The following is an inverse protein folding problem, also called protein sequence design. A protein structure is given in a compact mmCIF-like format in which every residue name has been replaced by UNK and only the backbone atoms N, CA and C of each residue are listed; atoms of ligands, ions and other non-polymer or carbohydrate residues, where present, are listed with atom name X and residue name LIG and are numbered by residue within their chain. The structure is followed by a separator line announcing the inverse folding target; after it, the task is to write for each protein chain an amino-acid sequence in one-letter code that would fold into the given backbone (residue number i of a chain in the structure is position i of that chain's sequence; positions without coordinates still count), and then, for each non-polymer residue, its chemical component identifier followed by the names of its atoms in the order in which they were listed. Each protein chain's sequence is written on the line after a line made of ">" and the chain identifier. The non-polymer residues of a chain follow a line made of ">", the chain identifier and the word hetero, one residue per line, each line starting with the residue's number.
data_IF_863597680047
#
_entry.id   IF_863597680047
#
_cell.length_a   1.000
_cell.length_b   1.000
_cell.length_c   1.000
_cell.angle_alpha   90.00
_cell.angle_beta   90.00
_cell.angle_gamma   90.00
#
_symmetry.space_group_name_H-M   'P 1'
#
loop_
_entity.id
_entity.type
_entity.pdbx_description
1 polymer ?
#
# COMPACT_ATOMS: atom_id res chain seq x y z
N UNK A 1 23.64 -11.47 11.67
CA UNK A 1 23.36 -10.18 10.71
C UNK A 1 23.25 -10.84 8.96
N UNK A 2 22.06 -11.31 8.37
CA UNK A 2 21.63 -11.78 6.53
C UNK A 2 22.86 -10.81 6.44
N UNK A 3 23.74 -11.01 5.39
CA UNK A 3 24.18 -10.67 4.21
C UNK A 3 23.77 -10.79 2.86
N UNK A 4 22.81 -9.59 2.61
CA UNK A 4 22.05 -9.99 0.85
C UNK A 4 22.55 -9.09 -0.03
N UNK A 5 22.49 -9.07 -1.10
CA UNK A 5 22.37 -8.21 -1.99
C UNK A 5 21.06 -7.90 -2.85
N UNK A 6 20.61 -6.87 -3.14
CA UNK A 6 19.98 -6.57 -3.95
C UNK A 6 20.07 -6.24 -5.44
N UNK A 7 20.03 -6.60 -6.52
CA UNK A 7 20.32 -6.10 -7.92
C UNK A 7 19.26 -6.26 -8.52
N UNK A 8 18.34 -5.13 -8.98
CA UNK A 8 17.27 -4.46 -9.78
C UNK A 8 17.65 -3.90 -11.10
N UNK A 9 17.04 -4.46 -12.17
CA UNK A 9 16.88 -3.71 -13.77
C UNK A 9 15.71 -3.18 -13.77
N UNK A 10 15.53 -2.23 -14.24
CA UNK A 10 14.54 -1.61 -14.29
C UNK A 10 14.85 -0.88 -16.00
N UNK A 11 13.60 -1.64 -16.70
CA UNK A 11 13.21 -0.97 -17.97
C UNK A 11 11.49 -0.70 -18.08
N UNK A 12 11.89 1.11 -18.26
CA UNK A 12 10.71 2.01 -18.40
C UNK A 12 10.48 1.84 -19.98
N UNK A 13 9.21 2.11 -19.99
CA UNK A 13 8.36 2.20 -21.47
C UNK A 13 7.49 3.02 -21.49
N UNK A 14 7.37 4.22 -22.40
CA UNK A 14 6.30 5.40 -22.53
C UNK A 14 5.92 5.35 -23.80
N UNK A 15 4.54 5.59 -23.67
CA UNK A 15 3.94 5.52 -24.83
C UNK A 15 3.07 6.87 -24.96
N UNK A 16 2.77 7.90 -25.52
CA UNK A 16 1.97 9.05 -25.69
C UNK A 16 0.88 8.77 -26.48
N UNK A 17 -0.05 9.60 -26.04
CA UNK A 17 -2.03 8.99 -26.34
C UNK A 17 -2.59 9.47 -27.91
N UNK A 18 -3.67 8.77 -27.91
CA UNK A 18 -4.68 9.35 -29.15
C UNK A 18 -5.91 10.44 -28.24
N UNK A 19 -6.28 11.40 -28.61
CA UNK A 19 -7.46 12.31 -28.75
C UNK A 19 -8.45 11.93 -27.53
N UNK A 20 -8.72 12.86 -26.96
CA UNK A 20 -10.16 13.02 -26.41
C UNK A 20 -9.41 13.20 -24.38
N UNK A 21 -9.30 14.52 -24.34
CA UNK A 21 -8.30 14.75 -23.31
C UNK A 21 -6.88 14.43 -23.52
N UNK A 22 -6.24 14.55 -22.07
CA UNK A 22 -4.78 14.32 -22.21
C UNK A 22 -4.47 13.03 -21.50
N UNK A 23 -4.00 11.87 -21.78
CA UNK A 23 -3.98 10.66 -21.30
C UNK A 23 -2.47 10.43 -21.25
N UNK A 24 -2.08 9.96 -20.46
CA UNK A 24 -0.34 9.71 -20.46
C UNK A 24 -0.47 8.28 -19.85
N UNK A 25 0.19 7.10 -20.56
CA UNK A 25 0.28 5.96 -20.33
C UNK A 25 2.08 6.06 -20.34
N UNK A 26 2.53 5.28 -18.72
CA UNK A 26 4.10 4.85 -18.90
C UNK A 26 3.71 3.43 -18.06
N UNK A 27 4.92 2.64 -17.89
CA UNK A 27 5.17 1.48 -17.09
C UNK A 27 6.25 1.19 -17.23
N UNK A 28 6.69 0.54 -16.33
CA UNK A 28 8.21 -0.26 -15.83
C UNK A 28 7.98 -1.83 -15.19
N UNK A 29 8.68 -2.73 -15.71
CA UNK A 29 9.20 -3.51 -15.72
C UNK A 29 10.76 -4.00 -14.94
N UNK A 30 10.63 -4.43 -13.61
CA UNK A 30 11.57 -4.54 -12.88
C UNK A 30 12.05 -5.90 -12.68
N UNK A 31 13.16 -6.47 -12.83
CA UNK A 31 13.79 -8.15 -12.41
C UNK A 31 14.17 -7.46 -11.38
N UNK A 32 14.28 -8.19 -10.08
CA UNK A 32 15.30 -8.12 -8.64
C UNK A 32 15.85 -9.87 -8.66
N UNK A 33 17.19 -10.11 -8.11
CA UNK A 33 17.62 -10.46 -7.84
C UNK A 33 18.55 -10.32 -6.76
N UNK A 34 18.32 -11.00 -5.42
CA UNK A 34 18.61 -11.31 -3.83
C UNK A 34 19.28 -12.46 -4.00
N UNK A 35 20.81 -12.01 -3.44
CA UNK A 35 21.28 -13.28 -3.01
C UNK A 35 21.83 -13.22 -1.68
N UNK A 36 21.86 -14.45 -1.24
CA UNK A 36 22.46 -14.82 0.57
C UNK A 36 23.03 -15.52 0.52
N UNK A 37 24.39 -15.22 1.59
CA UNK A 37 25.59 -15.63 1.69
C UNK A 37 25.38 -16.51 2.88
N UNK A 38 24.36 -16.37 3.84
CA UNK A 38 24.06 -17.76 5.16
C UNK A 38 23.03 -18.40 4.63
N UNK A 39 23.09 -19.59 5.41
CA UNK A 39 22.02 -20.20 5.33
C UNK A 39 21.05 -20.16 5.92
N UNK A 40 19.80 -20.68 5.61
CA UNK A 40 18.68 -20.45 6.25
C UNK A 40 18.33 -19.92 7.77
N UNK A 41 17.72 -19.08 8.38
CA UNK A 41 17.77 -18.75 9.73
C UNK A 41 16.62 -19.74 10.64
N UNK A 42 15.53 -20.06 9.74
CA UNK A 42 14.54 -20.50 10.36
C UNK A 42 14.41 -21.70 9.84
N UNK A 43 14.17 -22.98 10.05
CA UNK A 43 12.84 -24.11 9.33
C UNK A 43 12.28 -23.56 8.52
N UNK A 44 11.86 -24.24 7.37
CA UNK A 44 11.21 -23.77 6.50
C UNK A 44 11.34 -23.17 5.49
N UNK A 45 12.53 -22.00 5.88
CA UNK A 45 12.86 -21.30 4.62
C UNK A 45 13.31 -21.71 3.63
N UNK A 46 13.27 -21.33 2.89
CA UNK A 46 13.92 -21.32 1.20
C UNK A 46 15.80 -21.78 1.48
N UNK A 47 16.04 -22.11 0.45
CA UNK A 47 17.67 -22.44 1.14
C UNK A 47 18.89 -22.09 -0.25
N UNK A 48 17.59 -21.75 -1.42
CA UNK A 48 18.46 -21.05 -2.62
C UNK A 48 19.34 -19.73 -2.28
N UNK A 49 20.50 -19.77 -2.97
CA UNK A 49 21.88 -18.73 -2.78
C UNK A 49 20.66 -17.34 -3.30
N UNK A 50 20.32 -17.63 -4.22
CA UNK A 50 19.62 -16.77 -4.98
C UNK A 50 18.31 -16.84 -5.59
N UNK A 51 17.95 -15.87 -5.64
CA UNK A 51 16.28 -15.70 -5.09
C UNK A 51 16.03 -14.81 -6.48
N UNK A 52 14.93 -14.32 -7.09
CA UNK A 52 14.27 -13.45 -8.22
C UNK A 52 12.81 -13.21 -8.30
N UNK A 53 12.68 -12.02 -8.22
CA UNK A 53 11.43 -11.49 -8.25
C UNK A 53 10.89 -10.96 -9.87
N UNK A 54 9.80 -10.60 -10.34
CA UNK A 54 9.59 -10.01 -11.20
C UNK A 54 8.68 -8.70 -11.05
N UNK A 55 8.74 -7.38 -11.08
CA UNK A 55 7.74 -6.56 -10.81
C UNK A 55 7.10 -6.04 -12.20
N UNK A 56 6.00 -5.44 -12.39
CA UNK A 56 5.47 -4.85 -13.51
C UNK A 56 4.56 -3.68 -12.52
N UNK A 57 4.65 -2.84 -13.34
CA UNK A 57 3.44 -1.49 -12.52
C UNK A 57 3.28 -0.74 -14.40
N UNK A 58 1.87 -0.22 -14.51
CA UNK A 58 1.67 0.44 -15.61
C UNK A 58 1.08 1.72 -15.05
N UNK A 59 1.03 3.15 -15.24
CA UNK A 59 0.13 4.04 -15.00
C UNK A 59 -0.41 3.96 -16.40
N UNK A 60 -1.48 4.39 -16.14
CA UNK A 60 -2.57 5.59 -16.50
C UNK A 60 -3.11 6.30 -16.30
N UNK A 61 -2.75 7.78 -16.56
CA UNK A 61 -3.45 8.89 -16.42
C UNK A 61 -4.29 9.64 -17.06
N UNK A 62 -5.48 10.10 -16.87
CA UNK A 62 -6.57 10.74 -17.43
C UNK A 62 -7.09 11.97 -17.36
N UNK A 63 -6.88 12.89 -18.09
CA UNK A 63 -7.30 14.08 -17.82
C UNK A 63 -8.77 14.86 -18.78
N UNK A 64 -9.78 15.61 -18.13
CA UNK A 64 -10.79 15.83 -19.31
C UNK A 64 -9.99 17.37 -19.84
N UNK A 65 -10.55 17.87 -20.92
CA UNK A 65 -9.96 19.22 -21.18
C UNK A 65 -9.90 20.19 -20.57
N UNK A 66 -11.24 20.23 -19.69
CA UNK A 66 -11.19 21.66 -18.51
C UNK A 66 -10.53 21.59 -17.53
N UNK A 67 -9.96 20.57 -17.43
CA UNK A 67 -8.66 20.10 -16.06
C UNK A 67 -9.29 19.66 -14.98
N UNK A 68 -10.56 19.84 -14.81
CA UNK A 68 -11.49 19.26 -13.46
C UNK A 68 -12.18 17.96 -13.39
N UNK A 69 -11.82 17.24 -14.09
CA UNK A 69 -11.56 15.91 -14.16
C UNK A 69 -10.23 14.73 -14.32
N UNK A 70 -10.15 14.21 -13.40
CA UNK A 70 -8.85 13.19 -13.46
C UNK A 70 -9.12 11.76 -13.28
N UNK A 71 -8.45 10.89 -13.88
CA UNK A 71 -8.43 9.19 -13.39
C UNK A 71 -7.28 9.24 -13.36
N UNK A 72 -6.73 7.50 -12.56
CA UNK A 72 -5.71 6.99 -12.77
C UNK A 72 -6.25 5.59 -12.84
N UNK A 73 -5.57 4.85 -13.41
CA UNK A 73 -5.51 3.35 -13.54
C UNK A 73 -4.12 2.99 -12.80
N UNK A 74 -3.66 2.56 -12.35
CA UNK A 74 -1.99 1.83 -11.83
C UNK A 74 -2.49 0.75 -11.31
N UNK A 75 -2.42 -0.74 -12.14
CA UNK A 75 -2.02 -1.76 -12.07
C UNK A 75 -0.30 -2.50 -11.54
N UNK A 76 -0.27 -3.18 -10.64
CA UNK A 76 0.74 -3.55 -9.74
C UNK A 76 0.42 -5.19 -9.94
N UNK A 77 1.67 -5.59 -10.50
CA UNK A 77 1.88 -7.20 -10.41
C UNK A 77 3.27 -7.61 -10.22
N UNK A 78 3.14 -8.56 -8.99
CA UNK A 78 4.73 -8.94 -8.23
C UNK A 78 4.53 -10.32 -8.53
N UNK A 79 5.50 -10.94 -9.07
CA UNK A 79 6.16 -12.37 -8.94
C UNK A 79 7.01 -12.61 -8.79
N UNK A 80 7.34 -13.54 -7.51
CA UNK A 80 8.15 -14.47 -6.22
C UNK A 80 8.71 -15.60 -7.32
N UNK A 81 9.77 -15.58 -7.26
CA UNK A 81 10.31 -17.82 -7.44
C UNK A 81 10.30 -18.52 -6.30
N UNK A 82 10.39 -17.55 -5.46
CA UNK A 82 10.89 -18.72 -3.56
C UNK A 82 9.28 -18.75 -2.70
N UNK A 83 8.84 -17.74 -2.71
CA UNK A 83 7.84 -16.75 -1.76
C UNK A 83 6.58 -16.86 -2.34
N UNK A 84 5.74 -17.68 -2.37
CA UNK A 84 3.75 -17.40 -3.02
C UNK A 84 3.40 -16.49 -2.37
N UNK A 85 3.61 -15.93 -0.97
CA UNK A 85 2.70 -14.56 -0.30
C UNK A 85 3.52 -14.12 -1.00
N UNK A 86 4.74 -13.58 -1.22
CA UNK A 86 5.58 -12.24 -2.22
C UNK A 86 4.52 -12.17 -3.08
N UNK A 87 4.00 -12.89 -3.70
CA UNK A 87 2.88 -12.97 -5.01
C UNK A 87 1.87 -11.67 -4.75
N UNK A 88 1.85 -10.69 -6.05
CA UNK A 88 0.94 -9.65 -5.61
C UNK A 88 0.49 -9.07 -6.33
N UNK A 89 -1.32 -9.20 -7.14
CA UNK A 89 -1.62 -8.61 -8.30
C UNK A 89 -2.49 -7.44 -7.03
N UNK A 90 -2.36 -5.75 -7.01
CA UNK A 90 -2.81 -5.21 -6.87
C UNK A 90 -3.40 -3.54 -7.49
N UNK A 91 -4.05 -3.05 -7.48
CA UNK A 91 -4.90 -1.85 -8.03
C UNK A 91 -4.20 -0.56 -7.12
N UNK A 92 -2.47 -0.02 -7.09
CA UNK A 92 -2.43 0.94 -6.24
C UNK A 92 -2.89 2.11 -6.65
N UNK A 93 -3.46 2.84 -7.96
CA UNK A 93 -4.99 3.48 -7.97
C UNK A 93 -5.53 2.75 -9.00
N UNK A 94 -6.93 3.13 -8.37
CA UNK A 94 -7.69 2.75 -9.74
C UNK A 94 -8.92 3.99 -9.11
N UNK A 95 -8.97 5.21 -9.67
CA UNK A 95 -9.99 6.18 -9.01
C UNK A 95 -10.50 7.40 -10.67
N UNK A 96 -11.31 7.37 -10.08
CA UNK A 96 -12.26 9.21 -10.99
C UNK A 96 -12.16 10.13 -9.58
N UNK A 97 -11.65 11.56 -9.91
CA UNK A 97 -11.76 12.47 -9.24
C UNK A 97 -13.00 13.72 -10.06
N UNK A 98 -13.43 14.38 -9.32
CA UNK A 98 -13.87 15.69 -10.01
C UNK A 98 -13.11 17.00 -8.88
N UNK A 99 -12.74 18.20 -9.62
CA UNK A 99 -12.38 19.38 -8.57
C UNK A 99 -13.26 20.56 -8.68
N UNK A 100 -13.84 21.12 -8.10
CA UNK A 100 -14.63 22.02 -7.88
C UNK A 100 -13.84 23.18 -7.92
N UNK A 101 -14.53 24.20 -7.41
CA UNK A 101 -13.58 25.69 -7.03
C UNK A 101 -13.22 25.54 -5.54
N UNK A 102 -14.21 24.80 -5.10
CA UNK A 102 -13.37 24.99 -3.56
C UNK A 102 -13.69 23.47 -2.98
N UNK A 103 -13.78 22.37 -3.79
CA UNK A 103 -13.81 21.48 -3.18
C UNK A 103 -13.70 20.08 -4.20
N UNK A 104 -13.44 18.93 -3.93
CA UNK A 104 -12.52 17.97 -4.86
C UNK A 104 -13.80 16.56 -3.76
N UNK A 105 -14.06 16.07 -4.84
CA UNK A 105 -14.72 14.60 -4.59
C UNK A 105 -13.41 13.27 -5.35
N UNK A 106 -13.11 12.51 -5.09
CA UNK A 106 -12.67 11.18 -5.42
C UNK A 106 -13.45 9.77 -4.87
N UNK A 107 -13.49 8.65 -5.81
CA UNK A 107 -14.10 7.50 -5.59
C UNK A 107 -13.27 6.81 -6.27
N UNK A 108 -12.95 5.48 -5.51
CA UNK A 108 -12.04 4.38 -6.31
C UNK A 108 -11.22 3.89 -5.47
N UNK A 109 -9.97 3.17 -6.00
CA UNK A 109 -8.68 2.97 -5.01
C UNK A 109 -7.79 3.77 -5.34
N UNK A 110 -6.95 4.29 -3.96
CA UNK A 110 -6.13 5.10 -3.91
C UNK A 110 -4.97 5.14 -3.07
N UNK A 111 -3.67 5.22 -3.23
CA UNK A 111 -2.67 5.89 -2.06
C UNK A 111 -2.44 7.18 -1.87
N UNK A 112 -3.07 6.96 -0.55
CA UNK A 112 -2.62 8.04 0.09
C UNK A 112 -1.59 8.95 1.61
N UNK A 113 -0.81 9.95 1.15
CA UNK A 113 0.17 9.86 1.66
C UNK A 113 0.61 11.28 2.45
N UNK A 114 0.09 11.40 3.55
CA UNK A 114 0.70 12.52 4.80
C UNK A 114 1.50 13.08 5.43
N UNK A 115 2.68 12.05 5.72
CA UNK A 115 3.65 12.25 6.46
C UNK A 115 4.16 13.77 5.79
N UNK A 116 5.03 14.52 6.81
CA UNK A 116 5.56 15.07 7.12
C UNK A 116 7.08 15.17 7.44
N UNK A 117 7.11 13.86 7.72
CA UNK A 117 8.78 13.49 8.70
C UNK A 117 9.14 12.40 7.27
N UNK A 118 10.66 12.49 7.29
CA UNK A 118 11.21 11.61 6.08
C UNK A 118 11.26 10.35 6.53
N UNK A 119 11.23 9.79 8.08
CA UNK A 119 12.00 8.88 8.65
C UNK A 119 10.74 7.93 9.38
N UNK A 120 10.27 8.64 9.55
CA UNK A 120 8.87 7.37 10.49
C UNK A 120 7.15 8.32 9.89
N UNK A 121 6.70 7.47 9.57
CA UNK A 121 5.16 8.04 8.53
C UNK A 121 4.20 8.06 9.83
N UNK A 122 4.16 8.45 11.21
CA UNK A 122 3.48 7.97 11.92
C UNK A 122 1.59 8.63 11.85
N UNK A 123 1.48 9.55 11.08
CA UNK A 123 -0.14 9.56 10.50
C UNK A 123 -0.44 8.70 9.44
N UNK A 124 0.39 7.99 8.32
CA UNK A 124 0.37 7.02 7.54
C UNK A 124 -1.49 5.46 7.92
N UNK A 125 -2.44 6.18 8.29
CA UNK A 125 -3.52 5.35 8.81
C UNK A 125 -4.45 5.15 7.43
N UNK A 126 -3.92 5.39 6.43
CA UNK A 126 -5.22 5.34 5.48
C UNK A 126 -5.14 3.92 4.57
N UNK A 127 -3.89 3.76 4.12
CA UNK A 127 -3.13 2.32 3.66
C UNK A 127 -2.76 1.42 4.03
N UNK A 128 -2.90 0.08 3.66
CA UNK A 128 -2.37 -1.15 4.25
C UNK A 128 -0.99 -1.02 3.66
N UNK A 129 -0.08 -1.46 4.71
CA UNK A 129 1.26 -1.93 4.34
C UNK A 129 1.43 -3.32 3.62
N UNK A 130 1.97 -3.18 2.51
CA UNK A 130 2.77 -4.30 1.64
C UNK A 130 4.14 -4.89 2.27
N UNK A 131 3.84 -5.56 3.46
CA UNK A 131 5.19 -6.14 4.40
C UNK A 131 6.00 -6.71 3.54
N UNK A 132 4.98 -7.66 2.92
CA UNK A 132 5.63 -8.63 2.01
C UNK A 132 6.26 -8.33 0.86
N UNK A 133 6.88 -6.88 0.09
CA UNK A 133 7.14 -6.52 -0.76
C UNK A 133 8.32 -5.86 -0.12
N UNK A 134 8.75 -4.91 0.41
CA UNK A 134 10.17 -4.87 1.14
C UNK A 134 9.80 -4.54 2.43
N UNK A 135 11.48 -5.04 3.09
CA UNK A 135 11.34 -4.90 4.82
C UNK A 135 11.06 -3.58 5.59
N UNK A 136 11.55 -2.73 4.41
CA UNK A 136 11.16 -1.19 4.93
C UNK A 136 9.85 -0.93 4.97
N UNK A 137 8.80 -1.37 4.77
CA UNK A 137 7.56 -0.99 5.39
C UNK A 137 6.42 0.37 4.39
N UNK A 138 8.17 0.73 3.32
CA UNK A 138 6.99 1.61 2.54
C UNK A 138 5.82 1.28 1.80
N UNK A 139 6.07 0.56 1.35
CA UNK A 139 4.76 -0.34 -0.06
C UNK A 139 4.05 -0.14 0.85
N UNK A 140 2.91 0.45 -0.09
CA UNK A 140 1.48 0.65 0.53
C UNK A 140 0.76 -0.44 -0.69
N UNK A 141 -0.75 -0.73 -0.38
CA UNK A 141 -1.80 -1.73 -1.24
C UNK A 141 -2.67 -0.48 -1.67
N UNK A 142 -3.17 -0.39 -2.73
CA UNK A 142 -4.38 0.59 -2.94
C UNK A 142 -5.43 0.21 -2.02
N UNK A 143 -6.03 1.47 -1.62
CA UNK A 143 -7.23 1.43 -0.42
C UNK A 143 -8.23 1.55 -1.26
N UNK A 144 -9.38 1.09 -1.39
CA UNK A 144 -10.97 1.50 -1.75
C UNK A 144 -11.24 2.28 -0.79
N UNK A 145 -11.97 3.41 -1.41
CA UNK A 145 -12.57 4.99 -0.73
C UNK A 145 -13.40 5.66 -1.57
N UNK A 146 -14.06 6.46 -0.97
CA UNK A 146 -14.61 7.90 -1.27
C UNK A 146 -13.88 8.92 -0.18
N UNK A 147 -13.23 9.79 -0.77
CA UNK A 147 -12.92 11.13 -0.07
C UNK A 147 -13.84 12.64 -0.83
N UNK A 148 -13.75 13.27 0.04
CA UNK A 148 -14.31 15.13 -0.17
C UNK A 148 -13.31 15.27 0.67
N UNK A 149 -12.43 16.43 -0.30
CA UNK A 149 -12.07 17.43 0.33
C UNK A 149 -12.62 19.02 -0.07
N UNK A 150 -12.54 19.48 0.75
CA UNK A 150 -13.20 21.08 1.00
C UNK A 150 -12.09 21.74 1.09
N UNK A 151 -11.68 22.78 0.51
CA UNK A 151 -10.38 23.84 0.77
C UNK A 151 -10.85 25.53 1.32
N UNK A 152 -10.59 26.41 2.05
CA UNK A 152 -11.39 27.46 2.09
C UNK A 152 -10.24 28.23 3.00
N UNK A 153 -10.28 29.41 3.49
CA UNK A 153 -9.42 30.44 3.88
C UNK A 153 -8.99 30.76 4.77
N UNK A 154 -9.78 29.54 6.12
CA UNK A 154 -9.16 28.92 7.19
C UNK A 154 -8.57 27.63 7.21
N UNK A 155 -7.94 26.85 6.27
CA UNK A 155 -7.64 25.50 6.01
C UNK A 155 -8.50 24.73 5.06
N UNK A 156 -7.82 23.19 5.28
CA UNK A 156 -8.31 22.24 4.45
C UNK A 156 -8.84 21.17 5.41
N UNK A 157 -10.37 20.51 4.81
CA UNK A 157 -10.90 19.66 5.99
C UNK A 157 -11.09 18.26 4.42
N UNK A 158 -10.76 17.28 4.58
CA UNK A 158 -10.54 16.10 4.23
C UNK A 158 -11.05 14.85 5.18
N UNK A 159 -12.13 14.26 4.22
CA UNK A 159 -12.84 13.45 5.06
C UNK A 159 -12.98 12.28 3.93
N UNK A 160 -12.83 10.54 4.59
CA UNK A 160 -12.95 9.58 3.74
C UNK A 160 -13.67 8.43 4.28
N UNK A 161 -13.91 7.87 3.35
CA UNK A 161 -15.06 6.66 3.71
C UNK A 161 -14.28 5.15 3.41
N UNK A 162 -13.99 4.67 3.93
CA UNK A 162 -13.26 2.99 3.29
C UNK A 162 -14.21 1.96 3.59
N UNK A 163 -15.01 1.71 2.51
CA UNK A 163 -15.89 0.80 2.87
C UNK A 163 -15.51 -0.92 2.95
N UNK A 164 -14.11 -1.32 2.79
CA UNK A 164 -13.14 -2.50 2.77
C UNK A 164 -12.24 -2.35 3.56
N UNK A 165 -11.34 -3.22 4.55
CA UNK A 165 -10.63 -3.29 4.64
C UNK A 165 -9.53 -4.17 4.45
N UNK A 166 -8.15 -3.69 4.50
CA UNK A 166 -7.13 -4.55 3.42
C UNK A 166 -6.16 -5.19 4.82
N UNK A 167 -5.62 -6.16 4.81
CA UNK A 167 -4.65 -7.21 5.43
C UNK A 167 -3.68 -6.18 4.95
N UNK A 168 -2.53 -6.51 6.15
CA UNK A 168 -1.43 -6.40 5.81
C UNK A 168 -0.54 -8.06 4.92
N UNK A 169 0.14 -7.46 4.24
CA UNK A 169 0.75 -9.08 3.62
C UNK A 169 2.32 -9.11 4.60
N UNK A 170 2.46 -10.56 4.63
CA UNK A 170 3.32 -10.95 5.12
C UNK A 170 4.17 -12.19 4.38
N UNK A 171 5.87 -11.79 4.08
CA UNK A 171 6.23 -13.19 3.74
C UNK A 171 6.21 -14.38 4.45
N UNK A 172 6.37 -15.57 3.35
CA UNK A 172 5.55 -16.61 3.27
C UNK A 172 6.48 -17.84 4.62
N UNK A 173 6.57 -18.92 5.12
CA UNK A 173 6.91 -19.80 5.29
C UNK A 173 8.12 -20.26 4.72
N UNK A 174 8.09 -19.88 3.10
CA UNK A 174 9.93 -19.67 2.69
C UNK A 174 10.71 -18.54 2.63
N UNK A 175 9.98 -17.44 3.43
CA UNK A 175 10.39 -16.25 2.55
C UNK A 175 11.39 -15.75 3.53
N UNK A 176 12.92 -15.98 3.29
CA UNK A 176 14.12 -15.50 4.28
C UNK A 176 14.23 -14.39 4.84
N UNK A 177 12.96 -12.86 4.90
CA UNK A 177 12.95 -12.30 6.09
C UNK A 177 11.83 -12.47 7.06
N UNK A 178 11.13 -13.46 6.63
CA UNK A 178 10.04 -13.65 8.11
C UNK A 178 10.73 -13.66 9.22
N UNK A 179 10.02 -13.13 10.47
CA UNK A 179 9.60 -13.60 11.65
C UNK A 179 9.87 -15.14 11.92
N UNK A 180 10.75 -15.54 13.27
CA UNK A 180 10.72 -16.79 13.49
C UNK A 180 9.71 -18.05 13.36
N UNK A 181 8.65 -17.22 13.40
CA UNK A 181 6.93 -17.93 13.50
C UNK A 181 6.82 -17.45 12.14
N UNK A 182 6.39 -18.31 10.92
CA UNK A 182 5.84 -17.83 9.79
C UNK A 182 4.13 -17.11 10.49
N UNK A 183 3.72 -15.68 9.84
CA UNK A 183 2.29 -15.10 10.09
C UNK A 183 1.44 -16.03 8.84
N UNK A 184 0.54 -16.63 10.10
CA UNK A 184 -0.73 -17.27 8.97
C UNK A 184 -1.76 -15.89 9.09
N UNK A 185 -2.10 -15.74 7.64
CA UNK A 185 -2.78 -14.82 7.00
C UNK A 185 -4.51 -15.05 7.04
N UNK A 186 -4.18 -16.43 6.72
CA UNK A 186 -5.40 -17.15 6.55
C UNK A 186 -6.55 -17.45 7.36
N UNK A 187 -5.63 -17.27 8.79
CA UNK A 187 -6.75 -17.61 10.16
C UNK A 187 -6.45 -16.41 10.82
N UNK A 188 -6.86 -14.72 10.13
CA UNK A 188 -6.63 -13.66 10.93
C UNK A 188 -7.67 -13.71 11.64
N UNK A 189 -7.66 -12.85 12.94
CA UNK A 189 -8.48 -12.35 13.99
C UNK A 189 -8.95 -11.20 13.68
N UNK A 190 -10.35 -10.95 14.03
CA UNK A 190 -11.27 -9.39 13.74
C UNK A 190 -11.60 -9.31 14.84
N UNK A 191 -11.46 -8.20 15.54
CA UNK A 191 -12.63 -7.79 17.06
C UNK A 191 -13.85 -7.40 16.32
N UNK A 192 -13.95 -6.67 14.96
CA UNK A 192 -15.53 -6.74 14.13
C UNK A 192 -15.82 -7.84 13.51
N UNK A 193 -16.88 -8.24 13.57
CA UNK A 193 -17.83 -9.20 13.08
C UNK A 193 -17.81 -8.82 11.68
N UNK A 194 -17.65 -7.46 11.28
CA UNK A 194 -17.61 -7.22 9.57
C UNK A 194 -16.52 -7.58 8.94
N UNK A 195 -15.79 -7.68 9.72
CA UNK A 195 -14.52 -8.03 9.45
C UNK A 195 -13.72 -7.03 8.14
N UNK A 196 -13.21 -7.70 6.99
CA UNK A 196 -13.00 -6.96 5.66
C UNK A 196 -13.90 -5.74 5.23
N UNK A 197 -15.11 -6.14 6.09
CA UNK A 197 -16.46 -5.10 5.28
C UNK A 197 -16.41 -3.64 6.78
N UNK A 198 -15.42 -3.99 7.52
CA UNK A 198 -15.67 -2.73 8.36
C UNK A 198 -15.43 -1.51 7.45
N UNK A 199 -16.30 -0.45 7.97
CA UNK A 199 -16.62 0.92 7.25
C UNK A 199 -15.63 1.53 8.03
N UNK A 200 -14.24 2.24 7.96
CA UNK A 200 -13.67 2.92 8.38
C UNK A 200 -13.75 4.41 8.14
N UNK A 201 -13.86 5.54 8.49
CA UNK A 201 -13.62 6.57 8.59
C UNK A 201 -12.88 7.83 9.25
N UNK A 202 -12.01 8.35 8.18
CA UNK A 202 -11.06 9.54 8.63
C UNK A 202 -11.54 10.70 8.14
N UNK A 203 -11.30 11.64 9.30
CA UNK A 203 -11.50 13.00 9.01
C UNK A 203 -10.28 14.13 9.56
N UNK A 204 -9.61 14.38 8.33
CA UNK A 204 -8.65 15.21 8.40
C UNK A 204 -8.36 16.62 8.36
N UNK A 205 -7.83 17.91 8.75
CA UNK A 205 -7.85 18.76 8.74
C UNK A 205 -6.78 19.57 8.99
N UNK A 206 -6.24 20.55 7.74
CA UNK A 206 -4.78 20.83 7.39
C UNK A 206 -5.05 22.78 7.47
N UNK A 207 -3.96 23.40 7.90
CA UNK A 207 -3.99 24.45 8.04
C UNK A 207 -2.76 25.25 7.90
N UNK A 208 -2.04 26.38 7.42
CA UNK A 208 -0.74 27.18 7.23
C UNK A 208 -1.33 28.57 8.22
N UNK A 209 -0.07 28.53 9.40
CA UNK A 209 -0.75 29.79 9.91
C UNK A 209 1.10 29.91 10.01
N UNK A 210 1.37 31.28 8.86
CA UNK A 210 2.65 31.63 8.66
C UNK A 210 3.58 30.62 8.36
N UNK A 211 4.69 30.28 8.71
CA UNK A 211 5.46 29.12 8.85
C UNK A 211 5.36 27.46 9.35
N UNK A 212 4.16 27.89 10.02
CA UNK A 212 4.15 26.34 10.90
C UNK A 212 2.71 25.75 9.97
N UNK A 213 2.83 24.66 9.92
CA UNK A 213 1.84 23.57 9.26
C UNK A 213 0.91 22.81 10.05
N UNK A 214 -0.05 22.81 10.60
CA UNK A 214 -0.87 22.63 11.97
C UNK A 214 -2.05 21.05 10.89
N UNK A 215 -1.55 20.09 11.11
CA UNK A 215 -2.43 18.66 10.73
C UNK A 215 -3.02 17.94 11.83
N UNK A 216 -4.15 18.32 11.82
CA UNK A 216 -5.04 17.18 13.11
C UNK A 216 -5.91 16.36 12.20
N UNK A 217 -5.85 14.97 12.70
CA UNK A 217 -6.10 13.19 11.96
C UNK A 217 -7.68 13.13 13.41
N UNK A 218 -8.74 12.75 13.31
CA UNK A 218 -9.28 11.26 14.12
C UNK A 218 -9.89 10.49 13.07
N UNK A 219 -9.25 9.34 13.57
CA UNK A 219 -9.27 8.32 12.90
C UNK A 219 -10.60 7.18 13.34
N UNK A 220 -11.49 6.55 12.98
CA UNK A 220 -12.28 5.28 13.92
C UNK A 220 -12.47 4.05 12.97
N UNK A 221 -12.09 3.26 13.04
CA UNK A 221 -11.99 2.22 12.40
C UNK A 221 -10.56 1.18 12.47
N UNK A 222 -10.76 0.27 11.88
CA UNK A 222 -9.65 -0.99 12.15
C UNK A 222 -8.09 -0.77 11.71
N UNK A 223 -7.29 -0.89 12.71
CA UNK A 223 -5.90 -0.52 12.93
C UNK A 223 -5.46 -1.86 11.27
N UNK A 224 -4.23 -0.49 11.10
CA UNK A 224 -3.50 -0.77 9.84
C UNK A 224 -2.24 -2.04 10.87
N UNK A 225 -1.79 -1.85 11.84
CA UNK A 225 -0.77 -2.58 12.50
C UNK A 225 -1.14 -3.81 13.05
N UNK A 226 -1.32 -5.09 13.11
CA UNK A 226 -1.91 -5.92 13.84
C UNK A 226 -1.01 -6.66 15.19
N UNK A 227 -1.89 -7.05 16.13
CA UNK A 227 -1.17 -7.48 16.85
C UNK A 227 -0.93 -9.07 16.54
N UNK A 228 -0.12 -9.49 16.90
CA UNK A 228 0.18 -11.05 16.78
C UNK A 228 0.03 -12.20 18.09
N UNK A 229 -0.74 -12.76 18.08
CA UNK A 229 -1.09 -14.37 18.46
C UNK A 229 -0.65 -15.48 17.95
N UNK A 230 -0.11 -16.35 19.51
CA UNK A 230 0.23 -17.63 18.82
C UNK A 230 -1.00 -18.60 18.24
N UNK A 231 -1.09 -19.44 17.41
CA UNK A 231 -2.14 -20.23 16.99
C UNK A 231 -1.79 -21.70 17.88
N UNK A 232 -2.85 -22.15 17.52
CA UNK A 232 -3.36 -23.04 18.66
C UNK A 232 -2.20 -24.33 18.66
N UNK A 233 -1.50 -24.73 17.67
CA UNK A 233 -0.30 -25.93 17.80
C UNK A 233 0.84 -24.76 18.09
N UNK A 234 1.23 -23.65 18.03
CA UNK A 234 2.59 -23.15 18.28
C UNK A 234 3.42 -22.64 17.20
N UNK A 235 2.79 -22.81 15.63
CA UNK A 235 3.70 -22.87 15.01
C UNK A 235 3.67 -22.01 13.86
N UNK A 236 2.80 -20.89 14.33
CA UNK A 236 2.41 -19.51 13.26
C UNK A 236 2.26 -18.54 14.39
N UNK A 237 1.98 -17.60 13.85
CA UNK A 237 1.24 -16.22 14.69
C UNK A 237 0.13 -15.90 13.38
N UNK A 238 -1.11 -15.48 14.43
CA UNK A 238 -1.98 -14.95 13.79
C UNK A 238 -2.51 -13.49 13.95
N UNK A 239 -2.49 -12.74 12.97
CA UNK A 239 -3.03 -11.71 13.14
C UNK A 239 -4.01 -11.32 13.62
N UNK A 240 -3.99 -10.61 14.87
CA UNK A 240 -5.29 -9.58 15.11
C UNK A 240 -5.24 -8.23 14.60
N UNK A 241 -6.93 -7.97 14.08
CA UNK A 241 -6.94 -6.63 13.94
C UNK A 241 -7.83 -5.83 14.68
N UNK A 242 -7.84 -4.87 15.41
CA UNK A 242 -8.72 -4.55 16.41
C UNK A 242 -9.17 -2.81 15.90
#
# INVERSE_FOLDING_TARGET
>A
MNRFLLVSLLAVLSISPARGGEADISGSVELQARAFWNDPQWVGQDDQALQGTVVSTTEIRWYNDDGNQRAAFIPYLRWDATDEERNLADLKEAYWAFEGDDYEVLVGANTVFWGVTESVHLVDIINQTDFAGDIDGEDKLGQPMVSLMLQRDWGEITGFVMPYFRERTFTGVDGRFRPPLPVDTDNAVYESSDKEKHVDLVLRYSHYIGDIDIGLNVFSGTSREPRFIPSADGQSLLPVYD
#
